data_IF_643169898939
#
_entry.id   IF_643169898939
#
_cell.length_a   1.000
_cell.length_b   1.000
_cell.length_c   1.000
_cell.angle_alpha   90.00
_cell.angle_beta   90.00
_cell.angle_gamma   90.00
#
_symmetry.space_group_name_H-M   'P 1'
#
loop_
_entity.id
_entity.type
_entity.pdbx_description
1 polymer ?
#
# COMPACT_ATOMS: atom_id res chain seq x y z
N UNK A 1 -52.02 -37.94 58.28
CA UNK A 1 -51.22 -38.99 57.86
C UNK A 1 -50.56 -38.48 57.06
N UNK A 2 -49.41 -38.72 56.36
CA UNK A 2 -48.47 -37.76 55.39
C UNK A 2 -48.72 -38.57 54.10
N UNK A 3 -48.23 -37.12 53.39
CA UNK A 3 -46.85 -37.80 52.49
C UNK A 3 -46.66 -36.73 51.28
N UNK A 4 -45.37 -35.80 51.72
CA UNK A 4 -44.96 -35.08 50.28
C UNK A 4 -44.99 -36.09 48.96
N UNK A 5 -44.05 -36.04 47.90
CA UNK A 5 -43.50 -36.47 47.02
C UNK A 5 -43.02 -34.54 45.88
N UNK A 6 -41.68 -33.91 46.45
CA UNK A 6 -41.42 -32.70 45.41
C UNK A 6 -41.10 -33.50 43.99
N UNK A 7 -41.44 -33.04 43.16
CA UNK A 7 -40.16 -32.58 41.80
C UNK A 7 -40.02 -31.50 41.63
N UNK A 8 -38.77 -31.37 41.34
CA UNK A 8 -38.31 -30.10 40.58
C UNK A 8 -38.41 -30.60 38.91
N UNK A 9 -38.32 -29.73 38.09
CA UNK A 9 -37.97 -29.16 36.26
C UNK A 9 -38.09 -28.00 36.38
N UNK A 10 -36.97 -27.23 36.43
CA UNK A 10 -36.21 -27.02 35.05
C UNK A 10 -36.59 -26.22 33.82
N UNK A 11 -36.74 -24.75 33.89
CA UNK A 11 -35.55 -23.85 33.06
C UNK A 11 -35.47 -23.82 31.82
N UNK A 12 -35.39 -22.54 31.08
CA UNK A 12 -35.23 -21.80 30.13
C UNK A 12 -36.04 -20.81 29.61
N UNK A 13 -35.96 -19.07 29.48
CA UNK A 13 -34.88 -18.63 28.35
C UNK A 13 -35.65 -18.26 27.62
N UNK A 14 -35.52 -16.92 26.79
CA UNK A 14 -34.46 -15.83 27.20
C UNK A 14 -35.32 -15.11 26.21
N UNK A 15 -35.63 -13.29 26.63
CA UNK A 15 -36.33 -12.54 25.84
C UNK A 15 -35.05 -12.19 24.14
N UNK A 16 -35.65 -12.43 23.34
CA UNK A 16 -35.48 -12.19 21.96
C UNK A 16 -35.11 -11.01 21.21
N UNK A 17 -34.36 -9.69 22.37
CA UNK A 17 -33.79 -8.49 21.42
C UNK A 17 -32.87 -8.71 20.85
N UNK A 18 -32.85 -8.56 19.39
CA UNK A 18 -31.94 -8.29 18.44
C UNK A 18 -31.52 -6.56 18.61
N UNK A 19 -30.40 -6.45 18.64
CA UNK A 19 -29.65 -4.85 19.09
C UNK A 19 -29.45 -4.92 17.67
N UNK A 20 -29.98 -4.31 16.63
CA UNK A 20 -29.49 -3.65 15.58
C UNK A 20 -28.60 -2.57 15.86
N UNK A 21 -27.76 -3.25 15.91
CA UNK A 21 -25.89 -1.66 15.69
C UNK A 21 -26.42 -1.52 14.25
N UNK A 22 -25.91 0.02 14.61
CA UNK A 22 -25.35 0.68 13.41
C UNK A 22 -24.19 0.06 12.70
N UNK A 23 -24.44 -0.52 11.73
CA UNK A 23 -22.99 -0.39 10.91
C UNK A 23 -22.43 0.52 10.86
N UNK A 24 -21.45 0.95 11.70
CA UNK A 24 -20.53 1.48 10.89
C UNK A 24 -19.26 1.22 10.14
N UNK A 25 -19.70 1.82 8.91
CA UNK A 25 -18.94 1.63 7.88
C UNK A 25 -17.53 2.36 8.19
N UNK A 26 -16.55 1.11 8.33
CA UNK A 26 -15.07 1.91 8.56
C UNK A 26 -14.63 2.44 7.11
N UNK A 27 -14.22 3.61 6.94
CA UNK A 27 -13.32 4.04 5.88
C UNK A 27 -12.35 3.50 5.64
N UNK A 28 -11.50 3.08 4.51
CA UNK A 28 -10.66 2.68 4.68
C UNK A 28 -9.87 4.12 4.57
N UNK A 29 -8.81 4.08 5.68
CA UNK A 29 -7.87 4.84 5.85
C UNK A 29 -7.00 4.57 4.63
N UNK A 30 -6.78 5.99 3.76
CA UNK A 30 -6.02 5.34 2.46
C UNK A 30 -4.61 6.07 3.00
N UNK A 31 -3.71 5.22 2.97
CA UNK A 31 -2.59 5.65 3.26
C UNK A 31 -1.60 6.47 2.19
N UNK A 32 -1.04 7.38 2.50
CA UNK A 32 -0.12 8.60 0.99
C UNK A 32 0.68 8.76 1.74
N UNK A 33 1.89 8.90 0.76
CA UNK A 33 2.99 9.49 1.02
C UNK A 33 3.73 10.20 -0.06
N UNK A 34 4.72 11.04 0.29
CA UNK A 34 5.01 12.25 -0.62
C UNK A 34 6.87 11.85 -1.05
N UNK A 35 7.06 11.99 -2.32
CA UNK A 35 8.70 11.90 -2.20
C UNK A 35 9.04 13.12 -3.48
N UNK A 36 10.13 13.48 -3.80
CA UNK A 36 10.99 14.81 -4.46
C UNK A 36 11.63 13.43 -5.31
N UNK A 37 11.87 14.42 -6.67
CA UNK A 37 12.70 14.21 -8.13
C UNK A 37 13.56 15.25 -7.58
N UNK A 38 14.82 14.36 -7.41
CA UNK A 38 16.07 15.72 -6.89
C UNK A 38 16.96 15.06 -8.69
N UNK A 39 17.41 16.49 -9.41
CA UNK A 39 17.90 16.34 -10.84
C UNK A 39 19.39 15.86 -10.51
N UNK A 40 20.07 15.99 -11.19
CA UNK A 40 21.47 15.87 -11.25
C UNK A 40 22.54 17.10 -10.60
N UNK A 41 21.57 18.07 -10.84
CA UNK A 41 22.28 19.24 -10.14
C UNK A 41 22.25 19.55 -8.32
N UNK A 42 21.53 18.65 -7.68
CA UNK A 42 21.16 18.66 -7.05
C UNK A 42 19.78 19.32 -6.56
N UNK A 43 19.42 20.06 -7.12
CA UNK A 43 17.82 20.50 -6.97
C UNK A 43 16.87 19.54 -7.41
N UNK A 44 15.58 20.27 -5.94
CA UNK A 44 14.50 19.48 -6.65
C UNK A 44 13.33 19.63 -7.72
N UNK A 45 13.41 18.55 -8.85
CA UNK A 45 12.77 19.06 -10.26
C UNK A 45 11.57 18.50 -10.37
N UNK A 46 10.72 18.24 -9.03
CA UNK A 46 9.19 17.48 -9.13
C UNK A 46 9.16 16.55 -7.96
N UNK A 47 7.92 16.07 -7.87
CA UNK A 47 7.46 15.41 -6.73
C UNK A 47 6.54 14.36 -7.21
N UNK A 48 6.05 13.43 -6.47
CA UNK A 48 5.39 12.04 -6.34
C UNK A 48 4.65 11.66 -5.21
N UNK A 49 3.46 11.63 -5.55
CA UNK A 49 2.02 11.79 -4.55
C UNK A 49 1.98 9.71 -4.17
N UNK A 50 2.26 9.03 -3.57
CA UNK A 50 2.16 7.50 -3.47
C UNK A 50 0.83 7.25 -2.66
N UNK A 51 -0.50 6.70 -3.34
CA UNK A 51 -1.63 6.48 -2.56
C UNK A 51 -1.58 5.16 -2.50
N UNK A 52 -1.75 4.45 -1.65
CA UNK A 52 -2.25 2.92 -1.12
C UNK A 52 -3.76 2.97 -1.45
N UNK A 53 -3.58 1.86 -2.37
CA UNK A 53 -4.81 1.33 -2.83
C UNK A 53 -5.10 -0.05 -2.84
N UNK A 54 -6.51 -1.05 -2.62
CA UNK A 54 -6.59 -2.14 -2.76
C UNK A 54 -6.02 -3.68 -3.51
N UNK A 55 -5.55 -2.83 -4.74
CA UNK A 55 -4.40 -3.53 -6.04
C UNK A 55 -3.21 -3.17 -5.95
N UNK A 56 -2.74 -2.05 -4.66
CA UNK A 56 -1.63 -1.37 -5.35
C UNK A 56 -1.09 -0.29 -4.96
N UNK A 57 -0.09 0.31 -5.53
CA UNK A 57 0.21 1.91 -5.00
C UNK A 57 -0.17 3.15 -6.62
N UNK A 58 -1.23 3.64 -6.57
CA UNK A 58 -1.21 4.75 -7.16
C UNK A 58 -0.32 6.02 -7.57
N UNK A 59 0.33 6.18 -8.77
CA UNK A 59 1.95 7.31 -8.16
C UNK A 59 1.15 8.14 -9.33
N UNK A 60 0.67 9.64 -8.82
CA UNK A 60 1.11 10.34 -9.42
C UNK A 60 2.46 11.39 -9.29
N UNK A 61 2.91 11.74 -10.67
CA UNK A 61 4.39 12.61 -10.44
C UNK A 61 4.06 13.62 -11.22
N UNK A 62 4.52 15.03 -10.56
CA UNK A 62 4.96 16.11 -11.57
C UNK A 62 6.34 16.18 -11.73
N UNK A 63 7.10 16.28 -12.88
CA UNK A 63 8.68 16.17 -13.21
C UNK A 63 8.89 17.32 -14.31
N UNK A 64 9.40 18.01 -14.19
CA UNK A 64 10.42 19.32 -14.92
C UNK A 64 11.66 18.75 -15.35
N UNK A 65 12.05 19.20 -16.69
CA UNK A 65 13.34 19.37 -17.23
C UNK A 65 14.05 18.05 -17.57
N UNK A 66 12.75 17.81 -18.09
CA UNK A 66 12.96 15.88 -19.14
C UNK A 66 13.54 16.29 -20.64
N UNK A 67 13.79 15.91 -20.77
CA UNK A 67 14.46 16.09 -22.79
C UNK A 67 13.02 15.76 -23.16
N UNK A 68 12.73 17.14 -24.26
CA UNK A 68 11.52 16.86 -25.02
C UNK A 68 11.75 15.60 -25.82
N UNK A 69 10.62 15.46 -26.48
CA UNK A 69 10.39 14.53 -27.14
C UNK A 69 10.82 12.87 -26.92
N UNK A 70 11.48 12.89 -25.89
CA UNK A 70 12.14 11.55 -25.80
C UNK A 70 11.37 10.58 -24.64
N UNK A 71 11.18 9.04 -25.05
CA UNK A 71 10.60 8.19 -23.94
C UNK A 71 12.15 8.59 -22.90
N UNK A 72 11.28 8.14 -21.78
CA UNK A 72 12.07 8.34 -20.16
C UNK A 72 11.44 7.25 -19.29
N UNK A 73 12.60 6.79 -19.09
CA UNK A 73 11.92 5.41 -18.05
C UNK A 73 11.62 5.93 -16.81
N UNK A 74 10.77 4.96 -15.87
CA UNK A 74 10.01 5.41 -14.69
C UNK A 74 10.39 4.03 -13.55
N UNK A 75 10.68 4.06 -12.79
CA UNK A 75 11.15 2.72 -11.72
C UNK A 75 10.86 3.32 -10.42
N UNK A 76 11.16 1.80 -10.00
CA UNK A 76 10.92 2.01 -8.23
C UNK A 76 12.33 1.73 -7.85
N UNK A 77 13.05 2.19 -6.71
CA UNK A 77 14.54 1.54 -6.64
C UNK A 77 14.28 0.75 -5.05
N UNK A 78 15.41 0.41 -4.83
CA UNK A 78 15.07 -0.69 -3.36
C UNK A 78 15.46 0.32 -2.42
N UNK A 79 16.16 1.43 -2.28
CA UNK A 79 16.87 2.22 -1.50
C UNK A 79 16.21 3.51 -1.61
N UNK A 80 15.67 4.55 -0.51
CA UNK A 80 15.34 5.54 -0.52
C UNK A 80 16.05 6.82 -0.71
N UNK A 81 17.48 6.60 -0.46
CA UNK A 81 18.49 7.74 -0.95
C UNK A 81 18.88 8.06 -2.36
N UNK A 82 18.52 9.71 -2.76
CA UNK A 82 18.63 10.15 -3.93
C UNK A 82 19.63 10.95 -3.78
N UNK A 83 21.43 10.63 -3.84
CA UNK A 83 22.09 10.95 -3.83
C UNK A 83 22.87 12.35 -5.27
N UNK A 84 22.41 13.26 -5.19
CA UNK A 84 22.89 13.61 -6.56
C UNK A 84 24.78 13.38 -6.75
N UNK A 85 25.01 13.56 -5.88
CA UNK A 85 27.10 13.34 -6.23
C UNK A 85 27.25 11.98 -6.78
N UNK A 86 26.58 11.09 -6.33
CA UNK A 86 26.83 9.51 -7.09
C UNK A 86 25.99 9.46 -7.54
N UNK A 87 25.36 10.09 -8.66
CA UNK A 87 24.24 9.93 -9.81
C UNK A 87 22.93 9.30 -9.59
N UNK A 88 22.76 9.57 -8.05
CA UNK A 88 21.43 8.42 -7.52
C UNK A 88 22.16 6.96 -7.64
N UNK A 89 23.34 6.70 -7.55
CA UNK A 89 23.32 4.72 -7.60
C UNK A 89 23.08 4.40 -5.88
N UNK A 90 23.29 5.52 -4.74
CA UNK A 90 22.74 5.14 -3.52
C UNK A 90 21.48 4.55 -3.56
N UNK A 91 20.53 5.05 -4.46
CA UNK A 91 18.82 4.42 -4.55
C UNK A 91 19.14 2.53 -4.61
N UNK A 92 20.48 2.38 -4.94
CA UNK A 92 20.36 0.53 -5.05
C UNK A 92 19.79 0.16 -6.58
N UNK A 93 19.49 -1.02 -6.85
CA UNK A 93 18.53 -1.83 -7.99
C UNK A 93 17.54 -1.36 -8.05
N UNK A 94 16.74 -1.73 -8.64
CA UNK A 94 15.28 -1.89 -8.78
C UNK A 94 14.40 -2.47 -7.97
N UNK A 95 13.62 -2.21 -7.08
CA UNK A 95 12.92 -2.96 -6.16
C UNK A 95 11.98 -4.33 -6.95
N UNK A 96 12.97 -5.42 -6.36
CA UNK A 96 12.78 -6.59 -7.10
C UNK A 96 12.90 -7.97 -5.81
N UNK A 97 11.27 -7.88 -4.79
CA UNK A 97 11.03 -8.78 -4.04
C UNK A 97 10.85 -9.74 -4.58
N UNK A 98 10.76 -9.95 -6.08
CA UNK A 98 10.68 -11.47 -6.36
C UNK A 98 11.85 -11.77 -7.02
N UNK A 99 12.99 -11.71 -7.09
CA UNK A 99 14.27 -12.53 -7.84
C UNK A 99 14.18 -12.22 -9.01
N UNK A 100 13.36 -11.59 -10.04
CA UNK A 100 12.75 -11.95 -11.05
C UNK A 100 13.85 -10.87 -12.34
N UNK A 101 13.80 -11.36 -13.63
CA UNK A 101 14.51 -10.75 -14.70
C UNK A 101 13.79 -9.21 -15.41
N UNK A 102 14.57 -8.17 -15.27
CA UNK A 102 14.07 -6.89 -15.80
C UNK A 102 13.50 -6.80 -17.02
N UNK A 103 12.10 -5.98 -17.02
CA UNK A 103 11.72 -5.33 -18.19
C UNK A 103 10.03 -6.19 -18.63
N UNK A 104 9.08 -5.45 -19.02
CA UNK A 104 7.80 -5.96 -19.30
C UNK A 104 7.53 -7.09 -20.08
N UNK A 105 8.76 -6.96 -21.10
CA UNK A 105 8.83 -8.06 -22.11
C UNK A 105 9.83 -9.18 -21.95
N UNK A 106 10.39 -9.27 -20.91
CA UNK A 106 11.52 -10.19 -20.58
C UNK A 106 10.68 -11.57 -19.71
N UNK A 107 11.34 -12.61 -20.82
CA UNK A 107 10.86 -14.39 -20.14
C UNK A 107 11.11 -14.07 -18.59
N UNK A 108 10.46 -14.36 -17.82
CA UNK A 108 10.80 -14.56 -16.42
C UNK A 108 10.50 -13.48 -15.26
N UNK A 109 10.18 -12.03 -16.47
CA UNK A 109 9.87 -10.42 -15.63
C UNK A 109 8.76 -10.50 -15.54
N UNK A 110 8.17 -9.01 -15.33
CA UNK A 110 9.44 -7.75 -14.75
C UNK A 110 9.63 -7.90 -13.31
N UNK A 111 10.81 -6.87 -12.89
CA UNK A 111 11.00 -6.66 -11.65
C UNK A 111 9.51 -5.67 -10.79
N UNK A 112 9.42 -5.49 -9.26
CA UNK A 112 8.15 -5.32 -8.92
C UNK A 112 8.20 -3.73 -9.16
N UNK A 113 8.93 -3.01 -9.15
CA UNK A 113 9.56 -2.21 -9.51
C UNK A 113 9.87 -1.38 -10.78
#
# INVERSE_FOLDING_TARGET
MPSHIHGFAAALAAMLMIAAAPAIAAEAETTSAEAQFIGLSGEETGTATLTGTARGVLIQAEVRDLPAGQWVAFHIHEGGTCDAADHHKSAGGHFNPGNTAHGFLAEGGPHAG
#
